data_IF_879751837540
#
_entry.id   IF_879751837540
#
_cell.length_a   1.000
_cell.length_b   1.000
_cell.length_c   1.000
_cell.angle_alpha   90.00
_cell.angle_beta   90.00
_cell.angle_gamma   90.00
#
_symmetry.space_group_name_H-M   'P 1'
#
loop_
_entity.id
_entity.type
_entity.pdbx_description
1 polymer ?
#
# COMPACT_ATOMS: atom_id res chain seq x y z
N UNK A 1 11.30 1.10 10.18
CA UNK A 1 11.24 1.37 11.92
C UNK A 1 10.29 1.22 12.36
N UNK A 2 8.78 1.83 11.97
CA UNK A 2 7.54 1.78 12.27
C UNK A 2 7.24 0.52 12.12
N UNK A 3 7.28 -0.50 11.00
CA UNK A 3 6.53 -1.75 10.82
C UNK A 3 7.10 -2.79 11.99
N UNK A 4 8.78 -2.71 11.84
CA UNK A 4 9.18 -3.85 12.55
C UNK A 4 8.63 -3.41 14.30
N UNK A 5 8.49 -2.44 14.54
CA UNK A 5 7.80 -2.31 16.24
C UNK A 5 6.53 -3.57 16.17
N UNK A 6 5.12 -2.87 15.11
CA UNK A 6 4.15 -3.48 15.08
C UNK A 6 4.14 -5.26 14.89
N UNK A 7 5.91 -6.08 13.91
CA UNK A 7 5.65 -7.31 14.82
C UNK A 7 5.89 -7.66 15.65
N UNK A 8 6.51 -7.41 16.61
CA UNK A 8 6.79 -7.19 17.70
C UNK A 8 5.45 -7.65 18.87
N UNK A 9 4.47 -6.67 18.38
CA UNK A 9 3.42 -6.75 19.30
C UNK A 9 1.94 -7.55 18.82
N UNK A 10 2.04 -8.29 17.49
CA UNK A 10 1.47 -9.21 16.82
C UNK A 10 1.00 -10.05 18.08
N UNK A 11 1.88 -10.79 18.58
CA UNK A 11 1.57 -11.75 19.34
C UNK A 11 0.33 -11.30 20.76
N UNK A 12 0.84 -10.26 21.31
CA UNK A 12 -0.15 -9.51 22.21
C UNK A 12 -1.25 -8.85 21.79
N UNK A 13 -1.71 -8.31 20.57
CA UNK A 13 -2.63 -8.30 20.01
C UNK A 13 -3.34 -9.62 19.99
N UNK A 14 -2.76 -10.90 19.53
CA UNK A 14 -3.40 -11.95 19.22
C UNK A 14 -4.25 -12.51 20.64
N UNK A 15 -3.60 -12.57 21.43
CA UNK A 15 -3.78 -12.67 22.78
C UNK A 15 -5.10 -11.99 23.31
N UNK A 16 -5.22 -10.23 23.33
CA UNK A 16 -5.91 -9.90 23.67
C UNK A 16 -7.23 -10.21 22.63
N UNK A 17 -7.29 -10.72 21.37
CA UNK A 17 -8.69 -10.97 20.49
C UNK A 17 -8.88 -12.42 21.29
N UNK A 18 -7.92 -13.57 21.56
CA UNK A 18 -8.50 -14.64 22.57
C UNK A 18 -9.49 -14.22 23.42
N UNK A 19 -8.95 -13.14 24.32
CA UNK A 19 -9.64 -12.47 25.71
C UNK A 19 -10.43 -11.96 25.63
N UNK A 20 -10.88 -11.74 24.41
CA UNK A 20 -12.27 -10.63 24.32
C UNK A 20 -13.25 -11.17 22.88
N UNK A 21 -13.28 -12.25 22.88
CA UNK A 21 -13.90 -12.67 21.39
C UNK A 21 -15.14 -12.55 21.34
N UNK A 22 -15.61 -12.50 22.19
CA UNK A 22 -17.20 -11.92 22.17
C UNK A 22 -17.59 -10.74 22.97
N UNK A 23 -16.40 -9.82 22.91
CA UNK A 23 -17.18 -8.29 23.25
C UNK A 23 -15.78 -7.14 22.57
N UNK A 24 -16.55 -6.80 21.25
CA UNK A 24 -16.36 -5.86 19.97
C UNK A 24 -15.61 -4.53 21.06
N UNK A 25 -16.40 -4.19 21.72
CA UNK A 25 -16.14 -2.91 22.47
C UNK A 25 -14.65 -3.38 23.48
N UNK A 26 -14.58 -4.00 24.43
CA UNK A 26 -13.42 -4.50 24.84
C UNK A 26 -12.43 -4.63 24.13
N UNK A 27 -12.46 -5.27 22.97
CA UNK A 27 -11.46 -5.86 22.19
C UNK A 27 -10.88 -4.72 22.22
N UNK A 28 -11.44 -3.55 21.41
CA UNK A 28 -11.28 -2.34 20.82
C UNK A 28 -10.77 -1.43 21.80
N UNK A 29 -10.90 -1.06 22.58
CA UNK A 29 -10.41 -0.49 24.10
C UNK A 29 -8.69 -1.13 24.52
N UNK A 30 -9.06 -2.74 24.71
CA UNK A 30 -7.52 -2.73 24.77
C UNK A 30 -6.54 -2.97 23.84
N UNK A 31 -6.82 -2.91 22.66
CA UNK A 31 -6.17 -2.56 21.51
C UNK A 31 -5.90 -1.57 21.51
N UNK A 32 -6.36 -0.55 21.74
CA UNK A 32 -5.83 1.07 22.18
C UNK A 32 -4.97 1.69 22.86
N UNK A 33 -5.35 1.06 23.89
CA UNK A 33 -4.55 0.45 25.29
C UNK A 33 -2.80 0.16 24.98
N UNK A 34 -2.90 -0.99 24.57
CA UNK A 34 -1.89 -1.77 23.72
C UNK A 34 -1.26 -0.94 22.99
N UNK A 35 -2.16 0.12 21.80
CA UNK A 35 -0.83 1.25 20.97
C UNK A 35 -0.66 2.14 21.79
N UNK A 36 -1.35 2.51 22.64
CA UNK A 36 -0.50 3.92 23.97
C UNK A 36 0.24 2.94 24.64
N UNK A 37 0.40 1.98 25.30
CA UNK A 37 1.42 1.43 25.84
C UNK A 37 2.38 1.23 25.35
N UNK A 38 2.79 0.68 24.02
CA UNK A 38 3.91 0.42 23.16
C UNK A 38 4.05 1.56 22.33
N UNK A 39 3.53 2.87 22.49
CA UNK A 39 3.47 4.10 21.93
C UNK A 39 3.49 3.95 20.53
N UNK A 40 2.98 2.93 19.44
CA UNK A 40 2.59 2.70 18.32
C UNK A 40 1.60 3.81 17.55
N UNK A 41 1.74 4.48 16.34
CA UNK A 41 1.22 5.34 15.91
C UNK A 41 0.14 4.31 14.84
N UNK A 42 -1.09 3.87 15.20
CA UNK A 42 -2.07 3.15 14.41
C UNK A 42 -2.02 3.76 12.83
N UNK A 43 -1.89 5.82 12.78
CA UNK A 43 -2.37 6.23 11.56
C UNK A 43 -0.78 6.47 10.86
N UNK A 44 0.19 5.86 11.23
CA UNK A 44 1.65 5.81 10.30
C UNK A 44 1.49 4.95 9.39
N UNK A 45 0.46 4.10 9.21
CA UNK A 45 0.06 3.56 7.69
C UNK A 45 -0.67 4.58 6.63
N UNK A 46 -1.46 5.44 7.24
CA UNK A 46 -2.50 6.29 6.33
C UNK A 46 -1.47 7.40 6.16
N UNK A 47 -0.29 7.59 6.73
CA UNK A 47 0.65 9.05 6.46
C UNK A 47 1.11 8.91 4.91
N UNK A 48 1.31 7.85 4.56
CA UNK A 48 1.86 8.01 2.75
C UNK A 48 0.92 8.44 2.34
N UNK A 49 -0.96 8.30 2.48
CA UNK A 49 -1.75 8.46 1.21
C UNK A 49 -1.53 9.76 1.72
N UNK A 50 -1.58 10.22 2.73
CA UNK A 50 -1.73 12.02 2.61
C UNK A 50 -0.73 12.70 2.14
N UNK A 51 0.78 12.64 2.06
CA UNK A 51 1.51 12.85 0.97
C UNK A 51 1.21 12.69 -0.70
N UNK A 52 0.59 11.33 -0.71
CA UNK A 52 0.75 11.05 -1.84
C UNK A 52 -0.70 11.85 -2.96
N UNK A 53 -1.50 12.31 -1.95
CA UNK A 53 -2.36 12.90 -2.73
C UNK A 53 -2.29 14.50 -3.42
N UNK A 54 -1.40 14.71 -2.61
CA UNK A 54 -0.85 16.12 -3.75
C UNK A 54 -0.23 16.14 -4.83
N UNK A 55 0.12 14.74 -4.73
CA UNK A 55 1.02 14.40 -5.75
C UNK A 55 0.42 13.98 -7.10
N UNK A 56 -0.75 13.31 -6.53
CA UNK A 56 -1.35 13.01 -7.52
C UNK A 56 -2.69 14.04 -7.93
N UNK A 57 -2.87 15.00 -7.74
CA UNK A 57 -3.47 16.21 -7.94
C UNK A 57 -2.90 16.89 -9.00
N UNK A 58 -1.65 17.00 -8.70
CA UNK A 58 -0.50 17.79 -9.42
C UNK A 58 -0.37 17.29 -10.87
N UNK A 59 0.14 16.09 -11.00
CA UNK A 59 0.21 15.00 -11.87
C UNK A 59 -0.83 14.75 -12.81
N UNK A 60 -2.43 14.72 -12.20
CA UNK A 60 -3.46 14.93 -13.12
C UNK A 60 -3.47 16.16 -13.62
N UNK A 61 -3.55 17.54 -12.72
CA UNK A 61 -3.46 18.98 -13.52
C UNK A 61 -2.82 18.55 -14.63
N UNK A 62 -1.43 18.71 -14.24
CA UNK A 62 -0.60 18.75 -15.49
C UNK A 62 -0.56 18.00 -16.69
N UNK A 63 -0.83 16.96 -16.43
CA UNK A 63 -1.30 15.88 -17.66
C UNK A 63 -2.36 16.74 -18.45
N UNK A 64 -3.76 17.12 -17.82
CA UNK A 64 -5.03 17.53 -18.44
C UNK A 64 -4.49 19.45 -18.89
N UNK A 65 -3.63 20.26 -18.24
CA UNK A 65 -3.30 21.62 -18.55
C UNK A 65 -2.43 21.70 -19.49
N UNK A 66 -1.24 20.86 -19.55
CA UNK A 66 -0.68 20.81 -20.66
C UNK A 66 -0.79 20.62 -21.78
N UNK A 67 -0.49 20.80 -22.80
CA UNK A 67 -1.03 20.63 -24.57
C UNK A 67 0.23 19.80 -24.94
N UNK A 68 1.56 20.12 -24.42
CA UNK A 68 2.42 18.98 -24.49
C UNK A 68 1.82 17.75 -24.52
N UNK A 69 1.22 16.93 -23.36
CA UNK A 69 1.27 15.82 -23.31
C UNK A 69 -0.02 15.28 -24.53
N UNK A 70 -1.06 16.49 -24.56
CA UNK A 70 -1.88 16.02 -25.60
C UNK A 70 -1.71 14.90 -26.92
N UNK A 71 -2.03 13.76 -27.27
CA UNK A 71 -1.38 13.29 -28.57
C UNK A 71 0.22 12.95 -28.81
N UNK A 72 0.76 13.07 -27.02
CA UNK A 72 2.03 12.43 -26.84
C UNK A 72 2.23 11.30 -26.80
N UNK A 73 2.97 10.38 -27.78
CA UNK A 73 3.12 9.03 -27.61
C UNK A 73 3.96 8.19 -26.67
N UNK A 74 3.94 7.43 -26.39
CA UNK A 74 4.95 6.65 -25.51
C UNK A 74 5.67 5.86 -25.73
N UNK A 75 5.08 4.11 -25.97
CA UNK A 75 5.20 3.34 -26.56
C UNK A 75 4.17 2.63 -26.59
N UNK A 76 4.78 2.14 -28.50
CA UNK A 76 3.60 0.67 -28.62
C UNK A 76 2.27 1.08 -29.20
N UNK A 77 1.29 0.88 -27.84
CA UNK A 77 0.09 1.07 -27.47
C UNK A 77 -0.25 2.84 -26.84
N UNK A 78 0.20 3.08 -26.32
CA UNK A 78 0.19 4.35 -25.71
C UNK A 78 0.74 5.56 -26.79
N UNK A 79 -0.57 6.05 -27.13
CA UNK A 79 -0.87 7.24 -28.50
C UNK A 79 -0.82 8.51 -27.92
N UNK A 80 -1.60 8.30 -26.64
CA UNK A 80 -1.53 9.91 -26.23
C UNK A 80 -1.53 9.46 -24.30
N UNK A 81 -0.64 10.10 -23.94
CA UNK A 81 -0.53 10.55 -22.46
C UNK A 81 -1.96 10.80 -22.04
N UNK A 82 -2.53 11.79 -22.56
CA UNK A 82 -3.64 12.56 -21.80
C UNK A 82 -4.63 11.77 -21.48
N UNK A 83 -5.10 10.71 -22.12
CA UNK A 83 -6.10 9.78 -22.30
C UNK A 83 -5.60 8.50 -21.44
N UNK A 84 -7.18 7.65 -21.56
CA UNK A 84 -7.05 6.19 -20.66
C UNK A 84 -6.26 5.50 -21.82
N UNK A 85 -5.72 4.14 -21.57
CA UNK A 85 -4.90 3.27 -21.86
C UNK A 85 -5.58 2.49 -22.69
N UNK A 86 -5.94 2.48 -23.91
CA UNK A 86 -7.15 1.65 -24.94
C UNK A 86 -6.87 0.63 -24.40
N UNK A 87 -5.73 -0.14 -24.57
CA UNK A 87 -5.58 -1.75 -24.16
C UNK A 87 -5.50 -2.00 -22.74
N UNK A 88 -6.15 -1.31 -21.47
CA UNK A 88 -5.92 -1.45 -20.56
C UNK A 88 -4.46 -2.48 -19.13
N UNK A 89 -3.32 -1.99 -20.69
CA UNK A 89 -2.25 -3.02 -20.06
C UNK A 89 -1.21 -1.83 -19.06
N UNK A 90 -1.42 -0.93 -18.76
CA UNK A 90 -1.05 -0.10 -17.80
C UNK A 90 -1.34 -0.16 -16.29
N UNK A 91 -2.98 -0.38 -16.64
CA UNK A 91 -3.43 -0.44 -15.01
C UNK A 91 -3.95 -1.83 -14.64
N UNK A 92 -3.35 -2.93 -16.18
CA UNK A 92 -3.20 -3.82 -15.52
C UNK A 92 -1.72 -4.36 -14.75
N UNK A 93 -1.33 -3.90 -15.43
CA UNK A 93 0.43 -3.80 -14.55
C UNK A 93 0.29 -3.25 -13.70
N UNK A 94 -0.14 -1.62 -12.96
CA UNK A 94 -0.63 -1.41 -12.13
C UNK A 94 -1.02 -2.58 -11.06
N UNK A 95 -1.89 -3.05 -11.11
CA UNK A 95 -3.02 -4.28 -10.38
C UNK A 95 -1.93 -5.14 -9.79
N UNK A 96 -1.14 -5.56 -11.08
CA UNK A 96 -0.05 -6.54 -10.63
C UNK A 96 0.93 -6.00 -9.98
N UNK A 97 1.47 -5.18 -10.00
CA UNK A 97 2.78 -4.30 -9.17
C UNK A 97 2.04 -4.14 -7.45
N UNK A 98 0.73 -4.08 -7.52
CA UNK A 98 0.26 -4.00 -6.15
C UNK A 98 -0.14 -4.59 -5.35
N UNK A 99 -0.53 -6.27 -5.90
CA UNK A 99 -0.61 -7.18 -5.77
C UNK A 99 0.86 -7.57 -5.02
N UNK A 100 1.50 -7.75 -5.86
CA UNK A 100 3.17 -7.74 -5.05
C UNK A 100 3.70 -7.06 -4.11
N UNK A 101 3.67 -5.37 -4.32
CA UNK A 101 3.52 -4.52 -3.04
C UNK A 101 3.05 -5.23 -1.90
N UNK A 102 1.38 -5.32 -1.51
CA UNK A 102 0.83 -5.81 -0.78
C UNK A 102 1.54 -6.97 0.02
N UNK A 103 1.81 -7.97 -1.29
CA UNK A 103 2.42 -9.57 -0.45
C UNK A 103 3.82 -9.21 0.20
N UNK A 104 4.54 -8.31 -0.06
CA UNK A 104 6.06 -8.00 0.37
C UNK A 104 6.22 -7.13 1.97
N UNK A 105 4.73 -6.53 1.62
CA UNK A 105 4.79 -5.71 3.03
C UNK A 105 3.96 -6.63 4.27
N UNK A 106 4.06 -6.72 5.19
CA UNK A 106 3.77 -7.31 6.17
C UNK A 106 2.78 -7.22 6.37
N UNK A 107 1.94 -7.99 6.43
CA UNK A 107 0.58 -8.57 6.97
C UNK A 107 0.32 -8.03 8.40
N UNK A 108 -0.58 -6.94 8.67
CA UNK A 108 -1.45 -6.32 9.67
C UNK A 108 -1.60 -7.11 10.58
N UNK A 109 -1.14 -7.67 12.35
CA UNK A 109 -1.69 -8.32 13.23
C UNK A 109 -3.36 -8.48 12.90
N UNK A 110 -4.23 -7.97 12.42
CA UNK A 110 -5.62 -7.70 12.39
C UNK A 110 -6.24 -8.18 11.45
N UNK A 111 -7.08 -9.54 11.71
CA UNK A 111 -7.44 -9.78 10.23
C UNK A 111 -8.32 -8.99 9.12
N UNK A 112 -9.01 -7.62 10.03
CA UNK A 112 -10.17 -6.90 9.34
C UNK A 112 -9.31 -5.53 8.39
N UNK A 113 -7.86 -5.43 9.55
CA UNK A 113 -7.34 -4.81 9.04
C UNK A 113 -6.28 -5.31 7.73
N UNK A 114 -5.76 -6.43 7.54
CA UNK A 114 -5.51 -7.48 6.66
C UNK A 114 -6.73 -7.52 5.43
N UNK A 115 -7.93 -7.59 5.32
CA UNK A 115 -8.84 -7.97 4.77
C UNK A 115 -9.37 -5.92 3.69
N UNK A 116 -9.14 -5.12 4.81
CA UNK A 116 -9.01 -3.87 4.27
C UNK A 116 -7.38 -3.24 3.49
N UNK A 117 -6.59 -4.09 3.81
CA UNK A 117 -5.51 -3.76 3.09
C UNK A 117 -5.28 -4.16 1.45
N UNK A 118 -5.98 -5.22 1.58
CA UNK A 118 -5.87 -6.05 0.54
C UNK A 118 -7.22 -6.21 -0.98
N UNK A 119 -8.17 -5.16 -0.16
CA UNK A 119 -9.18 -4.56 -1.07
C UNK A 119 -8.91 -3.48 -1.10
N UNK A 120 -8.42 -2.48 -0.50
CA UNK A 120 -7.71 -0.98 -0.58
C UNK A 120 -7.69 -0.74 -1.77
N UNK A 121 -6.41 -1.62 -2.39
CA UNK A 121 -5.10 -1.60 -3.30
C UNK A 121 -6.29 -2.25 -4.67
N UNK A 122 -7.07 -2.75 -4.96
CA UNK A 122 -7.84 -3.79 -5.79
C UNK A 122 -8.75 -2.60 -6.28
N UNK A 123 -9.54 -1.90 -5.33
CA UNK A 123 -10.31 -0.70 -5.69
C UNK A 123 -9.66 0.81 -6.90
N UNK A 124 -8.42 0.47 -5.87
CA UNK A 124 -7.79 1.85 -6.62
C UNK A 124 -7.50 1.36 -7.90
N UNK A 125 -7.10 -0.11 -7.76
CA UNK A 125 -6.25 -0.42 -9.56
C UNK A 125 -7.62 -0.32 -10.52
N UNK A 126 -8.47 -1.13 -9.89
CA UNK A 126 -9.47 -0.74 -10.68
C UNK A 126 -10.23 0.80 -11.44
N UNK A 127 -10.20 1.62 -10.19
CA UNK A 127 -10.39 3.25 -11.01
C UNK A 127 -9.13 3.51 -12.17
N UNK A 128 -7.90 3.20 -11.89
CA UNK A 128 -6.59 3.63 -13.05
C UNK A 128 -7.42 3.01 -14.16
N UNK A 129 -8.77 2.41 -14.58
CA UNK A 129 -8.50 2.22 -16.08
C UNK A 129 -9.72 3.26 -16.65
N UNK A 130 -10.00 3.90 -15.79
CA UNK A 130 -10.60 5.25 -16.85
C UNK A 130 -9.65 6.49 -16.41
N UNK A 131 -8.26 6.39 -15.47
CA UNK A 131 -7.60 7.81 -15.62
C UNK A 131 -6.49 8.00 -17.04
N UNK A 132 -6.18 9.20 -16.84
CA UNK A 132 -4.93 9.48 -17.90
C UNK A 132 -3.52 8.52 -17.52
N UNK A 133 -3.50 7.48 -18.82
CA UNK A 133 -2.48 6.18 -19.28
C UNK A 133 -1.03 7.09 -18.35
N UNK A 134 -0.63 8.39 -18.43
CA UNK A 134 0.57 9.18 -18.15
C UNK A 134 0.58 9.42 -16.99
N UNK A 135 -0.72 9.37 -16.44
CA UNK A 135 -0.78 9.12 -14.78
C UNK A 135 -0.33 7.88 -14.24
N UNK A 136 -1.23 6.94 -14.99
CA UNK A 136 -0.96 5.28 -14.45
C UNK A 136 0.54 4.97 -14.32
N UNK A 137 1.41 5.30 -15.58
CA UNK A 137 2.81 5.10 -16.15
C UNK A 137 3.13 5.30 -14.48
N UNK A 138 3.36 6.30 -14.39
CA UNK A 138 4.15 7.66 -13.17
C UNK A 138 3.95 6.10 -12.32
N UNK A 139 2.46 5.79 -11.70
CA UNK A 139 2.40 4.91 -10.48
C UNK A 139 2.62 3.39 -10.81
N UNK A 140 2.94 3.24 -11.91
CA UNK A 140 3.87 1.59 -12.05
C UNK A 140 5.23 1.92 -12.26
N UNK A 141 5.80 2.89 -12.60
CA UNK A 141 7.34 3.22 -12.60
C UNK A 141 7.82 3.45 -10.72
N UNK A 142 6.91 3.68 -10.20
CA UNK A 142 6.80 4.40 -8.89
C UNK A 142 6.77 3.11 -7.80
N UNK A 143 5.79 2.07 -8.41
CA UNK A 143 5.80 1.11 -7.44
C UNK A 143 6.67 -0.62 -7.97
N UNK A 144 7.29 -0.07 -8.98
CA UNK A 144 8.30 -1.10 -9.72
C UNK A 144 9.59 -0.64 -9.11
N UNK A 145 10.10 0.53 -8.57
CA UNK A 145 10.75 1.53 -7.95
C UNK A 145 11.08 0.73 -6.34
N UNK A 146 9.60 0.72 -6.26
CA UNK A 146 9.31 0.83 -4.48
C UNK A 146 9.79 -0.76 -4.27
N UNK A 147 9.10 -1.68 -5.13
CA UNK A 147 8.90 -2.92 -5.36
C UNK A 147 10.64 -3.35 -4.71
N UNK A 148 11.48 -3.09 -5.64
CA UNK A 148 13.29 -2.77 -5.98
C UNK A 148 13.81 -2.53 -4.65
N UNK A 149 13.36 -1.14 -3.85
CA UNK A 149 13.56 -0.77 -2.77
C UNK A 149 13.71 -1.85 -1.72
N UNK A 150 12.28 -2.33 -1.78
CA UNK A 150 11.49 -3.03 -0.84
C UNK A 150 12.62 -4.49 -0.46
N UNK A 151 13.08 -5.34 -1.93
CA UNK A 151 13.16 -6.41 -1.75
C UNK A 151 14.81 -6.36 -1.32
N UNK A 152 15.20 -5.22 -1.55
CA UNK A 152 17.10 -4.77 -1.11
C UNK A 152 17.18 -4.70 0.03
N UNK A 153 16.07 -3.74 0.87
CA UNK A 153 15.83 -3.79 2.37
C UNK A 153 15.93 -4.54 3.06
N UNK A 154 14.93 -5.07 2.43
CA UNK A 154 14.12 -6.63 3.32
C UNK A 154 14.99 -8.24 2.86
N UNK A 155 16.21 -7.83 1.93
CA UNK A 155 17.66 -8.95 2.04
C UNK A 155 18.49 -8.34 2.86
N UNK A 156 18.61 -6.97 3.06
CA UNK A 156 19.92 -6.15 3.80
C UNK A 156 19.35 -6.30 5.34
N UNK A 157 18.46 -6.69 5.41
CA UNK A 157 17.93 -6.34 7.27
C UNK A 157 16.88 -7.57 7.35
N UNK A 158 17.04 -9.09 6.75
CA UNK A 158 16.80 -10.28 6.85
C UNK A 158 17.78 -10.93 7.75
N UNK A 159 18.22 -10.67 8.50
CA UNK A 159 19.32 -10.81 9.76
C UNK A 159 18.95 -10.22 10.99
N UNK A 160 18.02 -11.25 11.45
CA UNK A 160 17.51 -11.32 12.75
C UNK A 160 16.24 -12.93 12.83
N UNK A 161 16.98 -13.93 13.13
CA UNK A 161 15.87 -14.86 13.15
C UNK A 161 14.37 -14.38 14.16
N UNK A 162 13.49 -14.63 13.83
CA UNK A 162 12.60 -14.33 14.18
C UNK A 162 12.45 -15.51 15.63
N UNK A 163 12.29 -15.15 16.44
CA UNK A 163 12.69 -16.15 17.62
C UNK A 163 11.51 -17.11 17.50
N UNK A 164 11.97 -18.20 18.00
CA UNK A 164 12.11 -19.26 17.88
C UNK A 164 10.45 -19.30 19.17
N UNK A 165 9.58 -19.81 19.16
CA UNK A 165 8.28 -20.33 19.94
C UNK A 165 9.12 -20.59 21.53
N UNK A 166 9.56 -19.89 22.08
CA UNK A 166 9.83 -21.02 23.61
C UNK A 166 8.72 -22.25 24.15
N UNK A 167 9.37 -23.33 23.73
CA UNK A 167 8.89 -24.33 24.55
C UNK A 167 8.26 -24.03 26.12
#
# INVERSE_FOLDING_TARGET
>A
KSMAKVKMVTPKMQAIRERYKGDPAKMNQATMELYKTEKINPLGGCLPILVQMPVFIALFWVLQASVEFRGAPWIGWIQDLSQHDPWCILPVLYAISMYITTKLNPAPADPMQAKMMLWMPLMFSVMFFIFPSGLVLYWVVNNILSIGQQWVITKKYATAPTAAPAK
#
